data_IF_500911605258
#
_entry.id   IF_500911605258
#
_cell.length_a   1.000
_cell.length_b   1.000
_cell.length_c   1.000
_cell.angle_alpha   90.00
_cell.angle_beta   90.00
_cell.angle_gamma   90.00
#
_symmetry.space_group_name_H-M   'P 1'
#
loop_
_entity.id
_entity.type
_entity.pdbx_description
1 polymer ?
#
# COMPACT_ATOMS: atom_id res chain seq x y z
N UNK A 1 -4.65 0.20 14.21
CA UNK A 1 -5.38 -0.34 15.34
C UNK A 1 -4.12 -1.53 15.46
N UNK A 2 -3.56 -1.30 16.81
CA UNK A 2 -1.78 -1.87 16.84
C UNK A 2 -2.50 -3.72 16.99
N UNK A 3 -1.40 -4.23 16.38
CA UNK A 3 -1.45 -5.67 16.33
C UNK A 3 -1.24 -6.54 17.95
N UNK A 4 -1.90 -6.95 18.43
CA UNK A 4 -1.10 -6.94 20.09
C UNK A 4 -1.00 -8.79 19.98
N UNK A 5 -2.09 -9.41 19.60
CA UNK A 5 -1.78 -11.12 19.45
C UNK A 5 -2.11 -10.89 17.83
N UNK A 6 -1.75 -12.40 17.38
CA UNK A 6 -2.48 -13.03 16.11
C UNK A 6 -3.55 -13.74 15.76
N UNK A 7 -3.82 -14.88 17.43
CA UNK A 7 -4.90 -15.58 17.59
C UNK A 7 -5.69 -14.33 17.88
N UNK A 8 -5.65 -13.27 18.35
CA UNK A 8 -6.84 -12.31 18.10
C UNK A 8 -7.79 -12.49 16.78
N UNK A 9 -7.23 -12.53 15.64
CA UNK A 9 -7.79 -12.70 13.95
C UNK A 9 -8.34 -14.11 14.18
N UNK A 10 -8.09 -14.89 14.50
CA UNK A 10 -9.41 -16.21 14.63
C UNK A 10 -9.87 -16.37 15.39
N UNK A 11 -9.93 -15.90 17.05
CA UNK A 11 -10.94 -15.00 17.59
C UNK A 11 -11.99 -14.25 17.06
N UNK A 12 -11.87 -13.39 16.21
CA UNK A 12 -12.87 -12.29 15.68
C UNK A 12 -13.04 -12.48 14.29
N UNK A 13 -12.96 -13.59 13.97
CA UNK A 13 -13.47 -14.40 12.14
C UNK A 13 -14.81 -14.66 12.13
N UNK A 14 -15.44 -14.04 11.91
CA UNK A 14 -17.10 -14.39 11.33
C UNK A 14 -16.93 -16.04 11.30
N UNK A 15 -18.14 -16.66 12.06
CA UNK A 15 -18.26 -18.54 12.44
C UNK A 15 -18.85 -18.66 11.34
N UNK A 16 -19.45 -17.55 10.40
CA UNK A 16 -20.16 -18.46 9.25
C UNK A 16 -19.42 -18.07 7.90
N UNK A 17 -18.43 -18.16 7.93
CA UNK A 17 -17.41 -18.57 6.41
C UNK A 17 -17.40 -19.76 6.49
N UNK A 18 -17.64 -20.30 5.53
CA UNK A 18 -17.97 -21.77 5.21
C UNK A 18 -16.41 -22.20 4.96
N UNK A 19 -16.14 -21.49 3.39
CA UNK A 19 -14.82 -21.95 2.68
C UNK A 19 -13.48 -21.24 2.91
N UNK A 20 -12.37 -22.46 2.13
CA UNK A 20 -11.01 -21.81 2.57
C UNK A 20 -11.04 -20.08 2.16
N UNK A 21 -11.25 -19.99 1.01
CA UNK A 21 -11.76 -18.47 0.45
C UNK A 21 -12.23 -17.54 0.93
N UNK A 22 -13.30 -17.92 1.55
CA UNK A 22 -13.85 -16.74 2.44
C UNK A 22 -12.83 -16.79 3.32
N UNK A 23 -12.46 -17.37 4.29
CA UNK A 23 -11.68 -17.31 5.73
C UNK A 23 -10.31 -16.93 5.22
N UNK A 24 -9.44 -17.25 4.55
CA UNK A 24 -8.37 -16.84 3.84
C UNK A 24 -8.48 -15.10 3.06
N UNK A 25 -9.32 -14.87 2.83
CA UNK A 25 -9.53 -13.53 2.17
C UNK A 25 -9.73 -12.36 3.40
N UNK A 26 -10.82 -13.15 4.47
CA UNK A 26 -10.97 -12.27 5.64
C UNK A 26 -9.66 -12.01 6.15
N UNK A 27 -8.82 -13.06 6.31
CA UNK A 27 -7.41 -12.73 7.17
C UNK A 27 -6.92 -11.90 6.68
N UNK A 28 -6.62 -12.07 5.46
CA UNK A 28 -6.11 -11.09 3.95
C UNK A 28 -6.16 -9.86 4.01
N UNK A 29 -7.76 -9.25 4.53
CA UNK A 29 -7.74 -7.95 4.42
C UNK A 29 -7.71 -7.41 5.34
N UNK A 30 -8.12 -8.17 7.05
CA UNK A 30 -7.82 -7.45 8.20
C UNK A 30 -6.72 -7.32 8.26
N UNK A 31 -5.75 -8.38 8.01
CA UNK A 31 -4.28 -8.16 8.40
C UNK A 31 -3.06 -7.00 7.87
N UNK A 32 -3.97 -6.99 6.29
CA UNK A 32 -3.74 -5.74 5.89
C UNK A 32 -4.20 -4.08 5.86
N UNK A 33 -5.23 -4.17 6.71
CA UNK A 33 -5.77 -3.39 7.47
C UNK A 33 -4.30 -2.68 8.38
N UNK A 34 -3.84 -3.32 9.47
CA UNK A 34 -3.28 -3.27 10.17
C UNK A 34 -1.47 -3.52 10.35
N UNK A 35 -1.23 -3.31 8.69
CA UNK A 35 0.10 -3.79 8.10
C UNK A 35 0.37 -2.57 7.65
N UNK A 36 1.65 -1.90 7.72
CA UNK A 36 2.52 -0.86 7.25
C UNK A 36 3.88 -0.94 6.74
N UNK A 37 4.08 -0.86 5.30
CA UNK A 37 5.74 -1.17 5.05
C UNK A 37 6.23 -0.37 5.37
N UNK A 38 7.39 -1.11 6.24
CA UNK A 38 8.88 -0.60 6.53
C UNK A 38 9.63 -0.10 5.86
N UNK A 39 9.53 1.37 5.38
CA UNK A 39 10.26 2.45 4.74
C UNK A 39 11.76 2.22 4.37
N UNK A 40 12.16 1.82 5.49
CA UNK A 40 13.87 1.86 5.99
C UNK A 40 14.36 0.54 5.38
N UNK A 41 13.54 -0.78 5.11
CA UNK A 41 14.28 -1.83 4.50
C UNK A 41 14.62 -1.67 3.03
N UNK A 42 14.04 -0.58 1.95
CA UNK A 42 13.96 0.18 1.14
C UNK A 42 15.48 0.20 0.22
N UNK A 43 15.80 1.01 1.56
CA UNK A 43 17.51 1.42 1.70
C UNK A 43 18.54 1.18 2.48
N UNK A 44 18.64 -0.51 2.52
CA UNK A 44 19.58 -0.78 3.52
C UNK A 44 20.29 -1.74 1.99
N UNK A 45 21.68 -1.77 2.08
CA UNK A 45 22.62 -2.60 1.40
C UNK A 45 22.16 -4.21 1.13
N UNK A 46 22.20 -4.40 0.24
CA UNK A 46 21.66 -5.85 -0.28
C UNK A 46 21.86 -6.91 0.65
N UNK A 47 22.84 -7.38 1.11
CA UNK A 47 23.69 -8.25 0.97
C UNK A 47 23.57 -8.69 2.76
N UNK A 48 24.72 -7.51 3.13
CA UNK A 48 24.50 -8.34 5.40
C UNK A 48 24.24 -7.47 5.70
N UNK A 49 22.93 -6.28 5.82
CA UNK A 49 22.40 -5.58 6.72
C UNK A 49 20.40 -6.08 6.67
N UNK A 50 20.47 -6.37 5.43
CA UNK A 50 19.18 -6.95 5.39
C UNK A 50 18.79 -8.15 6.16
N UNK A 51 19.86 -9.51 6.33
CA UNK A 51 19.72 -10.23 7.02
C UNK A 51 19.64 -10.46 8.34
N UNK A 52 20.86 -9.54 8.70
CA UNK A 52 20.96 -9.31 9.98
C UNK A 52 19.83 -8.19 10.78
N UNK A 53 19.12 -7.47 9.87
CA UNK A 53 18.16 -6.55 10.55
C UNK A 53 17.11 -6.88 9.86
N UNK A 54 16.38 -7.92 9.89
CA UNK A 54 15.36 -8.12 9.29
C UNK A 54 14.67 -9.41 9.25
N UNK A 55 15.72 -10.81 9.09
CA UNK A 55 15.74 -12.34 9.17
C UNK A 55 15.74 -12.71 10.70
N UNK A 56 16.48 -11.62 11.46
CA UNK A 56 16.41 -11.87 12.92
C UNK A 56 15.69 -11.20 13.90
N UNK A 57 15.26 -9.69 13.40
CA UNK A 57 14.88 -8.79 14.56
C UNK A 57 13.53 -9.23 15.05
N UNK A 58 13.13 -9.07 16.38
CA UNK A 58 12.18 -9.53 17.27
C UNK A 58 11.38 -8.09 16.58
N UNK A 59 10.15 -7.95 15.58
CA UNK A 59 9.43 -6.92 15.15
C UNK A 59 8.83 -6.69 16.64
N UNK A 60 9.28 -5.52 17.28
CA UNK A 60 8.58 -4.18 18.50
C UNK A 60 7.46 -3.83 18.34
N UNK A 61 7.25 -3.82 17.05
CA UNK A 61 5.64 -3.30 16.10
C UNK A 61 5.25 -4.37 15.36
N UNK A 62 4.11 -5.16 15.28
CA UNK A 62 3.71 -6.19 14.42
C UNK A 62 3.18 -5.72 13.33
N UNK A 63 2.87 -4.81 13.52
CA UNK A 63 2.57 -3.65 12.29
C UNK A 63 3.35 -3.45 10.82
N UNK A 64 4.23 -3.21 11.63
CA UNK A 64 5.64 -2.68 10.79
C UNK A 64 5.91 -3.59 10.22
N UNK A 65 6.24 -4.13 8.79
CA UNK A 65 6.55 -4.72 8.03
C UNK A 65 7.33 -5.30 6.88
N UNK A 66 7.76 -6.31 6.41
CA UNK A 66 8.81 -6.29 5.41
C UNK A 66 8.02 -7.41 4.75
N UNK A 67 7.78 -7.97 3.21
CA UNK A 67 7.22 -8.93 2.56
C UNK A 67 7.48 -10.41 3.04
N UNK A 68 8.37 -10.50 3.73
CA UNK A 68 8.83 -11.66 4.55
C UNK A 68 7.98 -11.80 5.95
N UNK A 69 7.91 -10.86 6.48
CA UNK A 69 7.57 -10.80 7.83
C UNK A 69 6.14 -11.21 7.81
N UNK A 70 5.19 -10.22 6.41
CA UNK A 70 3.89 -10.07 6.66
C UNK A 70 3.43 -11.39 5.87
N UNK A 71 4.35 -12.26 5.39
CA UNK A 71 3.96 -13.39 4.55
C UNK A 71 3.79 -14.62 5.60
N UNK A 72 4.69 -14.46 6.72
CA UNK A 72 5.67 -15.08 7.86
C UNK A 72 3.85 -15.13 8.96
N UNK A 73 3.57 -13.68 9.09
CA UNK A 73 2.47 -13.82 9.66
C UNK A 73 0.62 -14.19 9.03
N UNK A 74 1.16 -14.24 7.50
CA UNK A 74 0.02 -14.34 7.20
C UNK A 74 -0.41 -16.16 6.97
N UNK A 75 0.63 -16.55 6.31
CA UNK A 75 0.89 -18.05 6.71
C UNK A 75 0.67 -18.76 8.02
N UNK A 76 1.27 -18.67 9.09
CA UNK A 76 0.53 -18.53 10.56
C UNK A 76 -0.88 -18.13 10.92
N UNK A 77 -1.66 -17.02 10.39
CA UNK A 77 -2.71 -17.51 10.25
C UNK A 77 -3.91 -18.22 9.54
N UNK A 78 -3.16 -18.58 8.05
CA UNK A 78 -3.55 -19.53 7.58
C UNK A 78 -3.47 -20.99 8.16
N UNK A 79 -2.66 -21.28 9.12
CA UNK A 79 -2.24 -22.37 9.49
C UNK A 79 -3.07 -22.44 10.95
N UNK A 80 -3.25 -21.79 11.47
CA UNK A 80 -4.06 -21.13 12.49
C UNK A 80 -6.00 -21.72 12.23
N UNK A 81 -5.55 -21.24 11.01
CA UNK A 81 -7.77 -21.47 10.53
C UNK A 81 -7.70 -22.68 9.67
N UNK A 82 -6.34 -24.15 9.72
CA UNK A 82 -6.68 -25.04 9.61
C UNK A 82 -6.16 -24.84 7.73
N UNK A 83 -6.13 -24.15 7.32
CA UNK A 83 -5.29 -23.79 5.87
C UNK A 83 -4.44 -24.26 5.17
N UNK A 84 -3.88 -25.10 4.62
CA UNK A 84 -2.91 -25.92 4.04
C UNK A 84 -2.26 -24.22 2.94
N UNK A 85 -0.84 -24.30 3.67
CA UNK A 85 -0.05 -23.21 2.89
C UNK A 85 1.51 -23.17 2.84
N UNK A 86 2.39 -22.05 2.21
CA UNK A 86 3.36 -22.32 2.21
C UNK A 86 4.01 -21.16 1.61
N UNK A 87 5.33 -20.26 2.26
CA UNK A 87 5.54 -18.85 1.64
C UNK A 87 6.39 -19.33 0.53
N UNK A 88 6.69 -18.74 -0.19
CA UNK A 88 7.60 -18.69 -1.32
C UNK A 88 8.19 -17.40 -1.52
N UNK A 89 9.40 -17.49 -1.84
CA UNK A 89 10.15 -16.48 -2.43
C UNK A 89 10.95 -16.65 -3.81
N UNK A 90 10.73 -15.56 -4.81
CA UNK A 90 10.75 -15.09 -5.52
C UNK A 90 12.44 -14.59 -6.20
N UNK A 91 13.11 -14.44 -7.56
CA UNK A 91 14.39 -14.10 -7.67
C UNK A 91 14.45 -13.01 -7.19
N UNK A 92 13.58 -12.02 -6.70
CA UNK A 92 13.74 -10.28 -6.47
C UNK A 92 13.80 -10.68 -5.14
N UNK A 93 14.09 -11.91 -4.38
CA UNK A 93 13.87 -11.76 -2.46
C UNK A 93 12.27 -11.59 -1.99
N UNK A 94 11.11 -11.68 -3.08
CA UNK A 94 10.04 -11.02 -2.69
C UNK A 94 9.39 -11.81 -2.02
N UNK A 95 8.94 -12.31 -1.07
CA UNK A 95 8.31 -13.18 -0.28
C UNK A 95 6.77 -13.25 -0.86
N UNK A 96 5.63 -14.16 -0.60
CA UNK A 96 4.28 -14.13 -0.92
C UNK A 96 3.78 -16.11 -0.53
N UNK A 97 2.32 -16.18 -0.50
CA UNK A 97 1.68 -17.20 -0.16
C UNK A 97 1.25 -18.06 -1.36
N UNK A 98 1.27 -19.11 -1.07
CA UNK A 98 0.37 -20.01 -1.75
C UNK A 98 0.14 -20.88 -0.72
N UNK A 99 -1.74 -20.65 -1.12
CA UNK A 99 -2.40 -21.77 -0.42
C UNK A 99 -3.29 -22.78 -0.99
N UNK A 100 -3.96 -24.05 -0.56
CA UNK A 100 -4.70 -24.89 -1.15
C UNK A 100 -6.23 -24.01 -0.43
N UNK A 101 -7.01 -24.55 -1.72
CA UNK A 101 -8.71 -24.91 -1.20
C UNK A 101 -9.00 -26.01 -1.10
N UNK A 102 -10.27 -26.31 -0.86
CA UNK A 102 -10.86 -27.83 -0.14
C UNK A 102 -10.83 -28.34 -1.20
N UNK A 103 -11.03 -28.00 -2.44
CA UNK A 103 -10.91 -28.66 -3.66
C UNK A 103 -9.17 -29.26 -4.11
N UNK A 104 -8.43 -29.10 -3.32
CA UNK A 104 -6.74 -29.08 -3.73
C UNK A 104 -6.67 -27.91 -4.49
N UNK A 105 -7.22 -27.22 -4.90
CA UNK A 105 -6.53 -25.67 -5.61
C UNK A 105 -5.56 -25.06 -5.47
N UNK A 106 -4.68 -24.57 -6.02
CA UNK A 106 -3.94 -23.61 -5.57
C UNK A 106 -3.78 -21.82 -5.83
N UNK A 107 -3.68 -21.20 -4.46
CA UNK A 107 -4.21 -19.43 -5.31
C UNK A 107 -2.61 -19.28 -4.30
N UNK A 108 -2.29 -18.25 -5.08
CA UNK A 108 -1.22 -17.30 -4.95
C UNK A 108 -1.77 -16.05 -3.71
N UNK A 109 -0.92 -15.33 -2.62
CA UNK A 109 -1.93 -14.31 -1.74
C UNK A 109 -0.52 -13.35 -1.67
N UNK A 110 -0.59 -12.28 -1.71
CA UNK A 110 0.55 -11.52 -1.64
C UNK A 110 -0.35 -10.02 -1.30
N UNK A 111 0.17 -10.16 0.29
CA UNK A 111 -0.74 -8.61 0.90
C UNK A 111 0.18 -7.13 0.75
N UNK A 112 1.66 -7.74 0.47
CA UNK A 112 2.35 -6.62 0.40
C UNK A 112 2.17 -5.78 -0.89
N UNK A 113 2.01 -6.43 -2.07
CA UNK A 113 1.76 -5.35 -2.62
C UNK A 113 0.19 -4.83 -2.95
N UNK A 114 -0.72 -5.28 -2.23
CA UNK A 114 -1.98 -4.64 -2.04
C UNK A 114 -2.81 -3.81 -0.68
N UNK A 115 -1.14 -3.72 -0.03
CA UNK A 115 -1.65 -3.15 1.20
C UNK A 115 -1.65 -1.46 1.02
N UNK A 116 -1.66 -1.04 0.12
CA UNK A 116 -2.44 0.09 -0.80
C UNK A 116 -3.52 -0.25 -1.05
N UNK A 117 -4.21 -1.01 -1.70
CA UNK A 117 -5.21 -1.32 -2.22
C UNK A 117 -6.14 -1.19 -0.80
N UNK A 118 -6.08 -2.44 0.08
CA UNK A 118 -6.72 -2.59 1.69
C UNK A 118 -6.94 -1.52 2.45
N UNK A 119 -5.76 -0.80 2.48
CA UNK A 119 -6.14 0.52 3.27
C UNK A 119 -6.81 1.59 2.53
N UNK A 120 -6.70 1.56 1.37
CA UNK A 120 -7.45 2.82 0.71
C UNK A 120 -9.22 2.68 -0.04
N UNK A 121 -9.68 1.16 0.41
CA UNK A 121 -10.69 0.50 -0.19
C UNK A 121 -10.69 0.19 -1.26
N UNK A 122 -9.61 0.45 -2.19
CA UNK A 122 -9.94 0.07 -3.38
C UNK A 122 -9.63 -1.86 -3.33
N UNK A 123 -10.25 -2.42 -4.85
CA UNK A 123 -10.10 -3.32 -5.49
C UNK A 123 -8.27 -4.43 -5.48
N UNK A 124 -8.25 -5.03 -4.21
CA UNK A 124 -7.00 -5.96 -4.48
C UNK A 124 -6.66 -6.68 -5.89
N UNK A 125 -5.23 -6.58 -6.36
CA UNK A 125 -4.88 -7.66 -7.60
C UNK A 125 -4.15 -8.49 -6.97
N UNK A 126 -3.96 -9.03 -5.92
CA UNK A 126 -2.92 -10.28 -5.63
C UNK A 126 -3.15 -11.15 -4.79
N UNK A 127 -4.61 -10.90 -4.22
CA UNK A 127 -5.46 -12.28 -4.00
C UNK A 127 -6.14 -12.96 -4.84
N UNK A 128 -5.59 -14.29 -4.68
CA UNK A 128 -5.95 -15.64 -5.27
C UNK A 128 -5.82 -15.21 -7.13
N UNK A 129 -4.58 -14.33 -7.30
CA UNK A 129 -3.90 -14.06 -8.33
C UNK A 129 -4.00 -15.12 -9.70
N UNK A 130 -4.51 -15.09 -10.83
CA UNK A 130 -4.85 -16.46 -11.94
C UNK A 130 -5.81 -17.48 -11.59
N UNK A 131 -6.05 -17.75 -10.20
CA UNK A 131 -6.85 -18.63 -9.86
C UNK A 131 -8.64 -18.11 -9.68
N UNK A 132 -8.84 -16.83 -9.36
CA UNK A 132 -10.08 -16.49 -9.08
C UNK A 132 -10.62 -15.20 -10.27
N UNK A 133 -11.97 -15.30 -10.55
CA UNK A 133 -12.01 -14.57 -10.91
C UNK A 133 -12.37 -13.49 -10.44
N UNK A 134 -12.93 -12.06 -11.16
CA UNK A 134 -13.31 -10.91 -10.56
C UNK A 134 -14.44 -10.66 -9.79
N UNK A 135 -15.29 -11.31 -10.59
CA UNK A 135 -16.80 -11.51 -9.67
C UNK A 135 -17.01 -12.19 -8.56
N UNK A 136 -16.03 -13.25 -8.63
CA UNK A 136 -16.09 -14.06 -6.95
C UNK A 136 -15.66 -13.29 -6.34
N UNK A 137 -14.11 -13.03 -6.15
CA UNK A 137 -13.83 -12.05 -5.29
C UNK A 137 -14.77 -11.04 -5.13
N UNK A 138 -15.60 -10.38 -5.77
CA UNK A 138 -16.31 -9.23 -5.11
C UNK A 138 -17.67 -9.96 -4.03
N UNK A 139 -18.29 -11.05 -4.69
CA UNK A 139 -18.85 -11.56 -4.11
C UNK A 139 -18.80 -12.43 -2.56
N UNK A 140 -17.47 -12.50 -2.49
CA UNK A 140 -16.75 -12.48 -0.76
C UNK A 140 -16.43 -11.06 -0.10
N UNK A 141 -16.09 -10.45 -0.77
CA UNK A 141 -15.85 -9.34 -0.48
C UNK A 141 -17.73 -8.45 0.21
N UNK A 142 -18.90 -8.93 -0.50
CA UNK A 142 -20.04 -8.28 -0.42
C UNK A 142 -20.53 -9.19 0.80
N UNK A 143 -19.92 -10.61 1.40
CA UNK A 143 -20.26 -11.13 2.12
C UNK A 143 -19.37 -10.63 3.55
N UNK A 144 -18.15 -10.79 3.59
CA UNK A 144 -16.90 -9.97 4.26
C UNK A 144 -17.49 -8.69 4.92
N UNK A 145 -18.48 -7.82 3.81
CA UNK A 145 -18.45 -6.58 4.28
C UNK A 145 -17.53 -5.63 3.78
N UNK A 146 -16.52 -5.87 3.23
CA UNK A 146 -15.37 -5.24 2.90
C UNK A 146 -15.83 -4.22 1.68
N UNK A 147 -17.20 -4.55 0.97
CA UNK A 147 -17.79 -3.53 0.02
C UNK A 147 -19.05 -4.06 0.61
N UNK A 148 -20.55 -3.23 -0.21
CA UNK A 148 -22.03 -3.48 -0.12
C UNK A 148 -22.20 -2.55 -0.82
N UNK A 149 -23.71 -3.12 -1.58
CA UNK A 149 -23.88 -2.83 -2.18
C UNK A 149 -24.46 -1.36 -2.92
N UNK A 150 -24.63 -0.25 -1.50
CA UNK A 150 -24.24 1.16 -1.52
C UNK A 150 -23.03 1.40 -1.83
N UNK A 151 -22.13 0.83 -1.61
CA UNK A 151 -20.71 1.22 -1.12
C UNK A 151 -19.84 0.11 -1.86
N UNK A 152 -19.30 0.48 -3.70
CA UNK A 152 -18.40 -0.41 -4.37
C UNK A 152 -17.05 -0.12 -3.33
N UNK A 153 -15.53 -1.04 -4.26
CA UNK A 153 -14.64 -0.62 -3.95
C UNK A 153 -14.50 0.69 -4.46
N UNK A 154 -13.15 1.68 -3.77
CA UNK A 154 -13.16 2.91 -3.96
C UNK A 154 -12.65 3.49 -5.22
N UNK A 155 -12.13 2.55 -5.78
CA UNK A 155 -11.52 3.09 -7.06
C UNK A 155 -12.54 2.84 -8.52
N UNK A 156 -13.52 2.07 -8.28
CA UNK A 156 -14.77 2.18 -9.12
C UNK A 156 -15.39 3.64 -9.09
N UNK A 157 -15.40 4.44 -8.17
CA UNK A 157 -15.87 5.59 -8.43
C UNK A 157 -15.31 6.98 -9.22
N UNK A 158 -13.45 6.82 -8.96
CA UNK A 158 -12.67 7.54 -9.85
C UNK A 158 -13.08 7.75 -11.36
N UNK A 159 -13.71 7.03 -12.02
CA UNK A 159 -14.58 7.50 -13.16
C UNK A 159 -15.38 8.85 -13.10
N UNK A 160 -15.80 9.03 -11.92
CA UNK A 160 -16.66 10.12 -11.54
C UNK A 160 -15.66 11.66 -11.93
N UNK A 161 -14.77 11.88 -10.97
CA UNK A 161 -13.32 12.57 -11.20
C UNK A 161 -12.69 12.90 -12.46
N UNK A 162 -12.73 11.73 -13.20
CA UNK A 162 -12.61 12.10 -14.95
C UNK A 162 -14.08 12.81 -15.11
N UNK A 163 -14.85 12.14 -15.70
CA UNK A 163 -15.79 13.31 -15.95
C UNK A 163 -15.83 14.12 -15.73
N UNK A 164 -15.75 14.72 -14.48
CA UNK A 164 -16.04 16.06 -13.63
C UNK A 164 -14.45 16.75 -14.59
N UNK A 165 -13.38 16.35 -14.58
CA UNK A 165 -12.30 17.21 -15.20
C UNK A 165 -12.50 16.80 -16.89
N UNK A 166 -13.14 16.20 -17.10
CA UNK A 166 -13.55 16.23 -18.75
C UNK A 166 -14.52 17.36 -19.31
N UNK A 167 -15.50 17.52 -18.12
CA UNK A 167 -16.78 18.43 -18.19
C UNK A 167 -15.73 20.27 -17.57
N UNK A 168 -14.86 20.09 -17.35
CA UNK A 168 -14.19 21.30 -17.14
C UNK A 168 -13.23 21.34 -17.67
N UNK A 169 -13.04 20.85 -18.97
CA UNK A 169 -12.03 20.98 -19.82
C UNK A 169 -10.15 21.45 -18.86
N UNK A 170 -10.44 20.75 -18.10
CA UNK A 170 -8.54 20.83 -17.24
C UNK A 170 -7.99 19.70 -18.11
N UNK A 171 -6.76 19.92 -18.35
CA UNK A 171 -5.38 19.52 -18.48
C UNK A 171 -4.24 20.15 -18.29
N UNK A 172 -3.02 19.09 -18.68
CA UNK A 172 -2.19 19.25 -18.00
C UNK A 172 -1.46 19.51 -16.49
N UNK A 173 -0.94 20.79 -16.33
CA UNK A 173 -0.43 21.12 -14.73
C UNK A 173 -2.05 21.53 -14.27
N UNK A 174 -2.98 21.74 -14.50
CA UNK A 174 -4.08 22.36 -13.88
C UNK A 174 -4.95 20.58 -13.34
N UNK A 175 -4.98 19.95 -14.53
CA UNK A 175 -5.54 18.82 -14.30
C UNK A 175 -5.03 17.78 -13.17
N UNK A 176 -3.78 17.86 -13.24
CA UNK A 176 -2.98 17.42 -11.50
C UNK A 176 -3.26 17.77 -10.32
N UNK A 177 -2.84 19.05 -10.57
CA UNK A 177 -3.76 20.30 -9.27
C UNK A 177 -5.13 19.96 -8.88
N UNK A 178 -5.97 19.65 -10.05
CA UNK A 178 -7.75 18.89 -9.61
C UNK A 178 -7.46 18.10 -9.14
N UNK A 179 -7.11 16.79 -9.89
CA UNK A 179 -6.66 15.35 -9.30
C UNK A 179 -5.83 15.57 -7.44
N UNK A 180 -4.64 16.14 -7.47
CA UNK A 180 -4.50 16.02 -6.27
C UNK A 180 -5.32 16.75 -5.47
N UNK A 181 -5.63 17.57 -5.64
CA UNK A 181 -6.74 18.49 -4.51
C UNK A 181 -7.85 17.61 -4.47
N UNK A 182 -8.56 16.66 -5.18
CA UNK A 182 -9.69 16.12 -4.97
C UNK A 182 -9.55 14.87 -4.32
N UNK A 183 -8.00 14.01 -3.98
CA UNK A 183 -7.51 13.18 -3.34
C UNK A 183 -8.36 12.38 -2.45
N UNK A 184 -8.60 13.57 -1.34
CA UNK A 184 -9.44 13.37 0.21
C UNK A 184 -10.31 13.13 -0.07
N UNK A 185 -11.21 13.38 -0.91
CA UNK A 185 -12.79 13.18 -0.91
C UNK A 185 -13.10 11.41 -1.63
N UNK A 186 -11.95 10.89 -1.81
CA UNK A 186 -12.34 9.43 -2.43
C UNK A 186 -11.26 8.42 -1.32
N UNK A 187 -10.51 8.82 -0.49
CA UNK A 187 -9.49 8.00 0.08
C UNK A 187 -9.34 8.50 1.85
N UNK A 188 -9.55 7.49 2.68
CA UNK A 188 -9.92 7.82 4.12
C UNK A 188 -8.26 7.70 4.66
N UNK A 189 -7.52 8.83 4.28
CA UNK A 189 -5.69 8.85 4.35
C UNK A 189 -5.12 8.79 5.78
N UNK A 190 -6.00 8.79 6.96
CA UNK A 190 -5.81 8.64 8.28
C UNK A 190 -5.09 7.11 8.78
N UNK A 191 -5.96 6.22 7.77
CA UNK A 191 -5.52 4.50 8.32
C UNK A 191 -4.92 3.90 7.50
N UNK A 192 -3.61 4.88 6.68
CA UNK A 192 -2.62 4.70 5.79
C UNK A 192 -1.54 4.72 6.21
N UNK A 193 -0.49 3.94 6.18
CA UNK A 193 0.95 4.22 5.68
C UNK A 193 1.62 5.21 4.94
N UNK A 194 2.57 5.62 5.60
CA UNK A 194 3.26 6.75 3.79
C UNK A 194 3.35 6.55 2.61
N UNK A 195 4.29 5.15 2.83
CA UNK A 195 4.38 4.59 1.80
C UNK A 195 3.13 3.96 1.02
N UNK A 196 1.96 3.46 1.55
CA UNK A 196 0.90 2.88 1.05
C UNK A 196 0.01 3.97 0.70
N UNK A 197 0.19 5.37 1.35
CA UNK A 197 -0.40 6.62 0.74
C UNK A 197 0.58 7.24 -0.39
N UNK A 198 1.37 6.97 -0.67
CA UNK A 198 2.29 7.41 -1.77
C UNK A 198 1.72 6.38 -3.13
N UNK A 199 2.13 5.18 -2.95
CA UNK A 199 1.72 4.21 -3.69
C UNK A 199 0.08 4.40 -4.01
N UNK A 200 -0.64 4.87 -3.75
CA UNK A 200 -2.28 4.70 -3.66
C UNK A 200 -2.71 6.52 -4.42
N UNK A 201 -1.69 7.19 -4.17
CA UNK A 201 -1.75 8.59 -4.82
C UNK A 201 -1.13 8.50 -6.42
N UNK A 202 -0.34 7.42 -6.24
CA UNK A 202 -0.04 6.89 -7.68
C UNK A 202 -0.79 6.53 -8.54
N UNK A 203 -1.47 5.63 -8.14
CA UNK A 203 -2.50 4.64 -8.68
C UNK A 203 -3.20 5.46 -9.13
N UNK A 204 -3.89 6.62 -7.81
CA UNK A 204 -5.18 7.59 -8.02
C UNK A 204 -4.68 8.45 -9.52
N UNK A 205 -3.82 8.96 -9.12
CA UNK A 205 -3.36 10.13 -10.30
C UNK A 205 -3.11 9.32 -11.72
N UNK A 206 -2.28 8.18 -12.22
CA UNK A 206 -2.67 7.65 -13.38
C UNK A 206 -4.07 6.92 -13.69
N UNK A 207 -4.83 6.77 -12.96
CA UNK A 207 -5.76 6.51 -12.73
C UNK A 207 -6.77 7.56 -14.06
N UNK A 208 -6.82 9.02 -13.07
CA UNK A 208 -7.43 9.38 -13.22
C UNK A 208 -7.07 10.91 -14.51
N UNK A 209 -5.57 10.95 -15.00
CA UNK A 209 -5.17 11.68 -15.52
C UNK A 209 -5.70 11.33 -16.79
N UNK A 210 -5.85 12.56 -17.97
CA UNK A 210 -6.46 12.01 -19.20
C UNK A 210 -5.02 12.41 -20.44
N UNK A 211 -4.40 13.31 -20.17
CA UNK A 211 -3.55 13.85 -21.15
C UNK A 211 -2.05 12.90 -21.16
N UNK A 212 -1.26 13.37 -22.32
CA UNK A 212 -0.12 12.18 -22.55
C UNK A 212 1.19 13.44 -21.82
N UNK A 213 0.89 14.34 -20.80
CA UNK A 213 2.04 14.94 -20.56
C UNK A 213 2.74 13.81 -19.12
N UNK A 214 4.00 13.76 -19.27
CA UNK A 214 4.48 12.58 -18.18
C UNK A 214 4.24 13.07 -16.62
N UNK A 215 3.78 12.27 -15.96
CA UNK A 215 3.85 12.06 -14.26
C UNK A 215 4.97 10.95 -13.88
N UNK A 216 5.91 11.94 -13.00
CA UNK A 216 7.08 10.98 -12.79
C UNK A 216 6.64 10.60 -11.12
N UNK A 217 7.09 10.06 -10.48
CA UNK A 217 7.24 9.65 -9.16
C UNK A 217 8.33 8.82 -8.59
N UNK A 218 8.72 9.70 -7.29
CA UNK A 218 10.02 9.47 -6.83
C UNK A 218 9.72 9.36 -5.16
N UNK A 219 11.03 9.07 -4.82
CA UNK A 219 10.92 9.11 -3.16
C UNK A 219 12.44 9.76 -2.94
N UNK A 220 12.98 10.19 -1.63
CA UNK A 220 13.98 10.14 -1.94
C UNK A 220 13.83 9.93 0.01
N UNK A 221 15.28 9.33 0.69
CA UNK A 221 15.04 9.21 1.97
C UNK A 221 16.04 10.90 2.71
N UNK A 222 15.62 11.80 2.80
CA UNK A 222 16.95 12.22 3.62
C UNK A 222 17.43 12.01 5.14
N UNK A 223 18.86 12.39 4.79
CA UNK A 223 19.80 12.37 5.97
C UNK A 223 18.69 13.14 7.06
N UNK A 224 18.53 12.65 8.02
CA UNK A 224 17.99 13.93 8.86
C UNK A 224 19.04 14.38 9.57
N UNK A 225 19.00 15.54 9.81
CA UNK A 225 19.38 16.99 10.41
C UNK A 225 19.26 16.59 11.26
N UNK A 226 20.20 16.25 12.63
CA UNK A 226 20.58 15.67 13.59
C UNK A 226 19.02 16.33 14.82
N UNK A 227 18.32 15.20 15.02
CA UNK A 227 17.30 15.21 16.31
C UNK A 227 17.78 14.37 16.60
N UNK A 228 19.03 14.81 17.45
CA UNK A 228 19.73 14.38 19.01
C UNK A 228 19.44 13.44 19.96
N UNK A 229 18.11 12.89 19.78
CA UNK A 229 17.34 12.53 21.05
C UNK A 229 17.49 10.92 20.16
N UNK A 230 17.39 10.46 19.34
CA UNK A 230 17.02 8.82 19.22
C UNK A 230 18.18 7.83 19.06
N UNK A 231 17.56 6.51 20.11
CA UNK A 231 18.18 6.14 20.22
C UNK A 231 19.05 5.57 19.11
N UNK A 232 20.45 5.98 18.77
CA UNK A 232 21.57 4.91 17.78
C UNK A 232 20.93 3.80 18.29
N UNK A 233 20.74 3.03 16.99
CA UNK A 233 20.56 1.63 16.78
C UNK A 233 22.53 1.26 16.69
N UNK A 234 22.09 -0.25 17.42
CA UNK A 234 23.75 -0.77 17.30
C UNK A 234 23.94 -1.47 15.72
N UNK A 235 23.19 -1.69 15.56
CA UNK A 235 22.58 -1.71 13.79
C UNK A 235 22.29 -1.13 12.74
N UNK A 236 22.78 0.69 12.49
CA UNK A 236 23.13 0.90 11.57
C UNK A 236 21.92 2.38 10.50
N UNK A 237 20.46 1.83 11.08
CA UNK A 237 19.66 2.60 10.44
C UNK A 237 19.66 3.47 10.93
N UNK A 238 20.13 4.51 9.62
CA UNK A 238 19.86 6.25 10.33
C UNK A 238 19.00 6.38 10.04
N UNK A 239 18.11 7.52 11.09
CA UNK A 239 16.36 7.55 11.43
C UNK A 239 16.27 8.60 9.74
N UNK A 240 16.07 8.39 9.16
CA UNK A 240 15.72 9.37 7.69
C UNK A 240 14.12 9.50 7.71
N UNK A 241 13.89 10.49 7.35
CA UNK A 241 12.31 10.67 6.71
C UNK A 241 12.18 10.09 5.14
N UNK A 242 11.47 9.02 4.61
CA UNK A 242 11.23 9.67 3.20
C UNK A 242 10.39 10.85 2.65
N UNK A 243 10.97 11.77 1.86
CA UNK A 243 10.19 12.31 0.85
C UNK A 243 9.64 11.88 -0.35
N UNK A 244 8.08 12.41 -0.41
CA UNK A 244 7.69 11.69 -1.81
C UNK A 244 7.68 12.96 -2.35
N UNK A 245 7.53 12.94 -4.16
CA UNK A 245 7.94 13.62 -4.95
C UNK A 245 6.36 13.37 -6.14
N UNK A 246 5.95 14.25 -6.90
CA UNK A 246 5.37 13.97 -8.07
C UNK A 246 5.34 15.13 -8.78
N UNK A 247 6.16 14.79 -9.82
CA UNK A 247 7.33 15.07 -10.60
C UNK A 247 6.01 15.62 -12.11
N UNK A 248 5.35 16.48 -12.68
CA UNK A 248 4.48 17.32 -13.80
C UNK A 248 5.59 17.58 -15.50
N UNK A 249 5.78 16.92 -15.46
CA UNK A 249 6.45 17.40 -17.17
C UNK A 249 6.12 17.69 -18.11
N UNK A 250 5.59 18.85 -18.91
CA UNK A 250 4.78 19.51 -20.04
C UNK A 250 5.47 19.50 -21.07
N UNK A 251 4.89 19.63 -22.20
CA UNK A 251 5.03 19.11 -23.73
C UNK A 251 6.84 20.61 -24.10
N UNK A 252 6.65 21.05 -23.27
CA UNK A 252 8.32 21.65 -23.35
C UNK A 252 9.11 21.43 -22.53
N UNK A 253 9.22 20.23 -22.07
CA UNK A 253 10.10 19.70 -20.63
C UNK A 253 10.07 20.99 -19.81
N UNK A 254 9.23 21.64 -19.72
CA UNK A 254 9.56 22.44 -17.99
C UNK A 254 8.90 21.44 -16.98
N UNK A 255 9.26 21.12 -15.81
CA UNK A 255 9.11 20.33 -14.61
C UNK A 255 8.26 21.64 -13.78
N UNK A 256 7.34 20.82 -13.16
CA UNK A 256 6.94 21.24 -11.80
C UNK A 256 7.18 19.98 -11.01
N UNK A 257 7.58 20.46 -9.47
CA UNK A 257 7.60 19.71 -8.94
C UNK A 257 6.74 19.62 -7.89
N UNK A 258 5.97 18.44 -7.03
CA UNK A 258 5.14 18.93 -6.02
C UNK A 258 5.58 17.69 -4.96
N UNK A 259 5.84 17.83 -3.78
CA UNK A 259 6.18 17.55 -2.44
C UNK A 259 4.66 17.13 -1.66
N UNK A 260 4.90 15.77 -1.01
CA UNK A 260 3.90 15.39 0.10
C UNK A 260 4.09 15.99 1.39
N UNK A 261 3.59 16.95 1.88
CA UNK A 261 3.24 17.79 3.31
C UNK A 261 2.58 16.98 4.19
N UNK A 262 3.58 16.45 5.18
CA UNK A 262 2.83 15.98 6.34
C UNK A 262 1.72 16.33 7.36
N UNK A 263 2.25 17.47 7.26
CA UNK A 263 1.64 18.49 7.76
C UNK A 263 0.15 19.08 7.44
N UNK A 264 0.10 19.13 6.12
CA UNK A 264 -1.43 19.65 5.34
C UNK A 264 -1.88 17.43 4.62
N UNK A 265 -1.08 16.82 5.14
CA UNK A 265 -1.28 15.47 4.34
C UNK A 265 -1.49 15.53 2.87
N UNK A 266 -0.93 16.11 2.32
CA UNK A 266 -1.31 16.78 0.63
C UNK A 266 -0.26 16.80 0.01
N UNK A 267 -0.26 16.67 -0.92
CA UNK A 267 0.80 16.97 -2.38
C UNK A 267 0.86 18.66 -2.03
N UNK A 268 1.62 19.58 -2.35
CA UNK A 268 2.04 20.59 -2.57
C UNK A 268 3.09 20.80 -3.69
N UNK A 269 2.54 22.13 -4.49
CA UNK A 269 3.73 22.71 -4.75
C UNK A 269 5.06 22.90 -4.59
N UNK A 270 6.03 22.17 -5.17
CA UNK A 270 7.38 22.64 -4.18
C UNK A 270 8.02 24.24 -4.85
N UNK A 271 7.66 25.17 -4.35
CA UNK A 271 8.21 26.03 -4.83
C UNK A 271 9.84 26.41 -4.72
N UNK A 272 10.31 26.02 -4.30
CA UNK A 272 11.58 26.38 -3.59
C UNK A 272 12.77 26.40 -4.92
N UNK A 273 12.55 26.29 -5.86
CA UNK A 273 13.50 26.53 -7.02
C UNK A 273 13.85 27.73 -7.56
N UNK A 274 13.19 29.03 -6.85
CA UNK A 274 13.38 30.65 -7.37
C UNK A 274 14.47 31.51 -6.53
N UNK A 275 14.37 30.83 -4.92
CA UNK A 275 15.27 31.94 -4.32
C UNK A 275 16.71 31.73 -3.88
N UNK A 276 16.86 31.01 -4.79
CA UNK A 276 18.84 30.95 -5.21
C UNK A 276 19.55 31.81 -5.78
N UNK A 277 18.75 32.76 -6.42
CA UNK A 277 19.44 33.73 -7.10
C UNK A 277 18.51 35.38 -7.14
N UNK A 278 19.01 35.96 -5.74
CA UNK A 278 19.10 37.41 -5.34
C UNK A 278 20.62 37.30 -4.41
#
# INVERSE_FOLDING_TARGET
MQIRNLEDFITQMPKDLESTMEKARWLYIELGKRSFYDVSYKYLNEDEEQELVYDHKPYENPNIITCKSLSKQYSNLLTMAGIKNEIVENRQRHAYIIFWDEQGDWHTADITDDLKNIQSGCRTTHFAKGSMYGADLRSIDLKLGYISPKRDYTDSYWHILKETIRQKHLTGKEELKYILASFNIYIDIEKMGDTELFGIYKKFVLACKSDSGRVNFSSAMTKAENRCNLPKSKYGTKSGLENYYITYIDENYNETEYIYDRGQKSFVENCRLEEIEK
#
